data_IF_840185999370
#
_entry.id   IF_840185999370
#
_cell.length_a   1.000
_cell.length_b   1.000
_cell.length_c   1.000
_cell.angle_alpha   90.00
_cell.angle_beta   90.00
_cell.angle_gamma   90.00
#
_symmetry.space_group_name_H-M   'P 1'
#
loop_
_entity.id
_entity.type
_entity.pdbx_description
1 polymer ?
#
# COMPACT_ATOMS: atom_id res chain seq x y z
N UNK A 1 -18.96 -8.66 -0.47
CA UNK A 1 -18.61 -7.44 0.26
C UNK A 1 -17.34 -7.68 0.99
N UNK A 2 -16.31 -7.18 0.60
CA UNK A 2 -14.64 -7.08 1.04
C UNK A 2 -15.31 -7.32 2.37
N UNK A 3 -14.17 -7.95 3.41
CA UNK A 3 -14.50 -7.66 5.07
C UNK A 3 -13.24 -6.45 5.50
N UNK A 4 -13.57 -5.07 5.40
CA UNK A 4 -13.11 -3.50 5.43
C UNK A 4 -11.85 -3.79 6.30
N UNK A 5 -12.58 -5.01 7.35
CA UNK A 5 -11.74 -5.04 8.98
C UNK A 5 -10.30 -5.94 8.77
N UNK A 6 -10.29 -6.45 8.02
CA UNK A 6 -9.05 -6.94 7.36
C UNK A 6 -7.81 -6.31 6.67
N UNK A 7 -8.93 -4.88 6.21
CA UNK A 7 -7.81 -3.72 5.40
C UNK A 7 -7.14 -3.00 6.93
N UNK A 8 -8.04 -2.49 8.06
CA UNK A 8 -7.47 -1.89 8.82
C UNK A 8 -6.32 -3.21 10.30
N UNK A 9 -6.68 -3.84 10.16
CA UNK A 9 -6.05 -5.13 11.26
C UNK A 9 -5.16 -6.15 11.17
N UNK A 10 -4.42 -6.19 11.77
CA UNK A 10 -3.69 -7.37 11.75
C UNK A 10 -3.81 -8.55 12.62
N UNK A 11 -4.26 -9.57 12.36
CA UNK A 11 -4.82 -10.93 13.07
C UNK A 11 -3.51 -11.82 12.96
N UNK A 12 -3.12 -12.05 13.83
CA UNK A 12 -2.13 -13.68 13.92
C UNK A 12 -2.31 -14.66 13.36
N UNK A 13 -3.89 -14.59 14.10
CA UNK A 13 -3.97 -16.43 13.33
C UNK A 13 -6.08 -16.00 12.94
N UNK A 14 -6.62 -16.90 12.16
CA UNK A 14 -8.05 -17.54 11.81
C UNK A 14 -8.71 -16.80 13.13
N UNK A 15 -8.57 -17.46 13.76
CA UNK A 15 -9.34 -17.23 15.38
C UNK A 15 -9.53 -16.28 15.91
N UNK A 16 -7.94 -15.46 15.99
CA UNK A 16 -8.46 -14.11 16.45
C UNK A 16 -9.24 -12.90 15.83
N UNK A 17 -8.93 -13.33 14.68
CA UNK A 17 -9.91 -12.87 13.46
C UNK A 17 -11.51 -12.94 13.63
N UNK A 18 -11.86 -14.27 13.77
CA UNK A 18 -13.21 -15.00 14.40
C UNK A 18 -13.90 -14.03 15.63
N UNK A 19 -12.43 -14.24 16.52
CA UNK A 19 -13.17 -13.98 17.41
C UNK A 19 -13.50 -12.47 17.97
N UNK A 20 -12.64 -10.93 17.20
CA UNK A 20 -12.39 -10.04 16.92
C UNK A 20 -14.19 -9.67 16.29
N UNK A 21 -14.47 -10.56 15.08
CA UNK A 21 -15.41 -10.15 14.17
C UNK A 21 -16.84 -10.58 15.20
N UNK A 22 -16.58 -11.35 16.19
CA UNK A 22 -17.68 -11.72 16.80
C UNK A 22 -18.08 -10.39 17.92
N UNK A 23 -17.02 -10.36 18.56
CA UNK A 23 -17.07 -9.35 19.28
C UNK A 23 -17.58 -8.09 18.96
N UNK A 24 -17.28 -7.36 18.01
CA UNK A 24 -17.84 -6.35 16.97
C UNK A 24 -19.14 -6.37 17.02
N UNK A 25 -19.57 -7.97 16.12
CA UNK A 25 -20.93 -7.93 16.12
C UNK A 25 -21.86 -7.47 17.36
N UNK A 26 -21.80 -8.28 18.36
CA UNK A 26 -22.32 -7.99 20.22
C UNK A 26 -22.00 -6.79 20.36
N UNK A 27 -21.12 -5.41 19.78
CA UNK A 27 -20.60 -4.12 19.95
C UNK A 27 -21.96 -3.43 19.29
N UNK A 28 -21.68 -3.96 18.06
CA UNK A 28 -22.53 -3.66 17.35
C UNK A 28 -24.38 -3.91 17.47
N UNK A 29 -24.91 -4.81 17.82
CA UNK A 29 -25.94 -5.54 18.48
C UNK A 29 -26.03 -4.48 20.11
N UNK A 30 -25.46 -4.21 20.27
CA UNK A 30 -25.21 -3.33 21.91
C UNK A 30 -25.73 -1.81 21.55
N UNK A 31 -25.12 -1.52 20.18
CA UNK A 31 -24.80 -0.01 19.97
C UNK A 31 -26.65 0.61 19.90
N UNK A 32 -26.44 2.19 20.81
CA UNK A 32 -27.49 3.04 20.66
C UNK A 32 -27.85 3.54 19.42
N UNK A 33 -26.76 3.19 18.23
CA UNK A 33 -27.02 3.98 16.95
C UNK A 33 -26.95 2.15 15.88
N UNK A 34 -28.54 1.70 16.34
CA UNK A 34 -28.59 0.40 15.40
C UNK A 34 -29.07 0.82 13.89
N UNK A 35 -28.25 0.35 13.08
CA UNK A 35 -29.48 0.77 12.04
C UNK A 35 -30.80 0.64 11.64
N UNK A 36 -31.96 1.38 11.36
CA UNK A 36 -33.13 1.17 11.38
C UNK A 36 -33.75 -0.02 10.42
N UNK A 37 -34.33 -0.58 10.29
CA UNK A 37 -34.62 -1.72 8.83
C UNK A 37 -34.59 -1.34 7.72
N UNK A 38 -35.00 0.07 7.68
CA UNK A 38 -35.30 0.52 6.49
C UNK A 38 -34.00 0.76 5.54
N UNK A 39 -32.93 1.26 6.26
CA UNK A 39 -31.72 1.07 6.03
C UNK A 39 -30.72 -0.15 5.92
N UNK A 40 -31.03 -1.26 6.40
CA UNK A 40 -30.27 -2.37 6.37
C UNK A 40 -30.88 -2.95 5.21
N UNK A 41 -32.53 -2.85 4.76
CA UNK A 41 -32.86 -3.65 3.73
C UNK A 41 -32.57 -2.54 2.25
N UNK A 42 -32.40 -1.44 2.49
CA UNK A 42 -31.70 -0.35 1.33
C UNK A 42 -30.09 -1.09 0.98
N UNK A 43 -29.42 -0.81 1.96
CA UNK A 43 -28.22 -1.64 2.18
C UNK A 43 -27.96 -2.68 1.34
N UNK A 44 -28.97 -3.74 1.89
CA UNK A 44 -29.10 -5.72 1.19
C UNK A 44 -28.75 -4.99 0.01
N UNK A 45 -30.56 -3.93 -0.62
CA UNK A 45 -30.75 -4.14 -1.95
C UNK A 45 -29.69 -3.62 -2.58
N UNK A 46 -28.63 -2.67 -2.15
CA UNK A 46 -27.80 -1.89 -3.57
C UNK A 46 -26.50 -2.59 -3.64
N UNK A 47 -25.99 -3.84 -2.43
CA UNK A 47 -25.05 -4.92 -2.20
C UNK A 47 -25.42 -5.93 -3.13
N UNK A 48 -26.66 -6.11 -2.91
CA UNK A 48 -27.07 -7.39 -3.73
C UNK A 48 -26.59 -6.93 -5.10
N UNK A 49 -27.33 -6.27 -5.56
CA UNK A 49 -27.21 -5.02 -6.97
C UNK A 49 -25.78 -5.10 -8.03
N UNK A 50 -24.82 -4.65 -6.70
CA UNK A 50 -23.69 -4.53 -7.52
C UNK A 50 -22.93 -5.58 -7.30
N UNK A 51 -23.16 -6.69 -6.70
CA UNK A 51 -23.07 -8.24 -6.82
C UNK A 51 -23.16 -8.27 -8.00
N UNK A 52 -24.05 -8.52 -8.47
CA UNK A 52 -24.79 -9.44 -9.71
C UNK A 52 -24.72 -8.56 -11.03
N UNK A 53 -24.22 -7.11 -10.92
CA UNK A 53 -24.06 -6.66 -11.88
C UNK A 53 -22.61 -6.40 -11.98
N UNK A 54 -21.50 -6.67 -11.35
CA UNK A 54 -20.16 -5.63 -11.33
C UNK A 54 -19.58 -7.09 -11.33
N UNK A 55 -20.43 -8.59 -11.57
CA UNK A 55 -19.81 -9.62 -11.62
C UNK A 55 -18.54 -10.19 -10.30
N UNK A 56 -18.84 -9.40 -9.22
CA UNK A 56 -17.97 -9.69 -8.28
C UNK A 56 -18.02 -10.48 -7.57
N UNK A 57 -16.47 -11.48 -7.77
CA UNK A 57 -15.93 -13.24 -7.79
C UNK A 57 -16.40 -12.98 -5.95
N UNK A 58 -17.26 -13.93 -5.59
CA UNK A 58 -17.41 -14.40 -4.29
C UNK A 58 -16.33 -15.11 -3.38
N UNK A 59 -15.94 -14.47 -1.96
CA UNK A 59 -14.48 -14.78 -1.50
C UNK A 59 -15.84 -15.42 0.01
N UNK A 60 -15.26 -16.57 0.15
CA UNK A 60 -15.67 -17.51 0.84
C UNK A 60 -14.68 -17.33 2.30
N UNK A 61 -13.84 -17.23 2.08
CA UNK A 61 -12.68 -16.79 3.66
C UNK A 61 -12.21 -15.91 3.23
N UNK A 62 -12.62 -15.03 3.90
CA UNK A 62 -11.65 -13.16 3.73
C UNK A 62 -10.38 -13.58 3.94
N UNK A 63 -10.36 -13.78 5.44
CA UNK A 63 -8.96 -13.84 6.01
C UNK A 63 -7.88 -14.61 5.17
N UNK A 64 -8.35 -15.98 4.96
CA UNK A 64 -7.90 -17.05 4.06
C UNK A 64 -7.01 -16.19 2.88
N UNK A 65 -7.95 -15.64 2.07
CA UNK A 65 -7.93 -15.13 1.12
C UNK A 65 -6.62 -14.15 0.99
N UNK A 66 -6.96 -12.93 1.98
CA UNK A 66 -6.27 -11.88 2.32
C UNK A 66 -4.57 -12.83 2.42
N UNK A 67 -4.73 -13.80 3.26
CA UNK A 67 -3.10 -14.19 3.65
C UNK A 67 -2.61 -15.01 2.26
N UNK A 68 -2.90 -15.47 1.40
CA UNK A 68 -3.08 -16.14 0.14
C UNK A 68 -2.30 -15.26 -0.82
N UNK A 69 -3.22 -14.04 -1.26
CA UNK A 69 -2.86 -12.85 -1.84
C UNK A 69 -1.70 -12.28 -1.56
N UNK A 70 -1.26 -12.05 -0.41
CA UNK A 70 0.03 -11.36 0.33
C UNK A 70 1.23 -12.36 0.27
N UNK A 71 0.94 -13.64 0.49
CA UNK A 71 1.93 -14.54 -0.33
C UNK A 71 2.74 -14.56 -1.53
N UNK A 72 1.42 -14.14 -2.07
CA UNK A 72 1.59 -14.81 -3.70
C UNK A 72 2.69 -13.10 -3.93
N UNK A 73 2.27 -12.42 -3.40
CA UNK A 73 2.73 -10.92 -4.09
C UNK A 73 4.26 -10.96 -3.42
N UNK A 74 4.35 -11.38 -2.05
CA UNK A 74 5.75 -11.51 -1.39
C UNK A 74 6.80 -12.24 -2.00
N UNK A 75 6.55 -13.53 -2.89
CA UNK A 75 6.70 -14.11 -3.76
C UNK A 75 7.78 -13.28 -5.18
N UNK A 76 6.54 -12.14 -5.58
CA UNK A 76 6.97 -11.45 -6.67
C UNK A 76 7.77 -10.04 -6.30
N UNK A 77 7.65 -9.92 -5.05
CA UNK A 77 8.69 -8.97 -4.61
C UNK A 77 10.69 -8.77 -5.00
N UNK A 78 10.77 -7.64 -5.38
CA UNK A 78 12.43 -7.99 -6.01
C UNK A 78 13.73 -7.29 -4.71
N UNK A 79 12.57 -6.43 -4.30
CA UNK A 79 13.15 -5.20 -3.31
C UNK A 79 12.10 -4.72 -2.24
N UNK A 80 12.23 -5.35 -1.00
CA UNK A 80 11.47 -4.87 0.21
C UNK A 80 11.69 -3.49 0.13
N UNK A 81 10.26 -2.78 0.37
CA UNK A 81 10.25 -1.39 1.01
C UNK A 81 9.23 -1.21 2.50
N UNK A 82 9.78 0.00 3.06
CA UNK A 82 9.64 -0.11 4.70
C UNK A 82 8.30 0.11 4.83
N UNK A 83 7.37 0.17 3.64
CA UNK A 83 5.73 -0.15 4.18
C UNK A 83 5.42 -1.22 3.54
N UNK A 84 6.22 -2.62 3.25
CA UNK A 84 5.92 -4.04 2.85
C UNK A 84 5.13 -4.04 1.58
N UNK A 85 5.37 -3.25 0.48
CA UNK A 85 4.22 -3.28 -0.55
C UNK A 85 5.60 -3.70 -1.95
N UNK A 86 7.38 -3.13 -1.42
CA UNK A 86 7.64 -4.09 -2.42
C UNK A 86 8.06 -3.44 -3.59
N UNK A 87 9.22 -3.84 -4.73
CA UNK A 87 9.26 -3.46 -6.14
C UNK A 87 9.38 -4.60 -6.76
N UNK A 88 8.55 -5.28 -7.65
CA UNK A 88 8.59 -5.74 -8.53
C UNK A 88 9.26 -6.08 -9.46
N UNK A 89 9.70 -4.69 -9.79
CA UNK A 89 10.82 -4.30 -11.42
C UNK A 89 11.81 -5.75 -10.97
N UNK A 90 12.51 -6.41 -12.22
CA UNK A 90 13.20 -7.30 -12.01
C UNK A 90 15.21 -6.34 -11.99
N UNK A 91 15.89 -7.09 -11.07
CA UNK A 91 17.06 -7.14 -11.48
C UNK A 91 18.16 -7.34 -12.89
N UNK A 92 18.67 -6.65 -13.46
CA UNK A 92 19.17 -6.96 -14.76
C UNK A 92 20.77 -7.86 -14.50
N UNK A 93 20.96 -8.31 -14.83
CA UNK A 93 21.99 -9.86 -14.91
C UNK A 93 23.32 -8.56 -14.27
N UNK A 94 23.72 -9.16 -13.28
CA UNK A 94 24.71 -8.57 -12.78
C UNK A 94 24.04 -7.43 -11.96
N UNK A 95 23.63 -7.16 -11.83
CA UNK A 95 23.20 -5.80 -10.59
C UNK A 95 22.40 -6.20 -9.90
N UNK A 96 22.69 -5.51 -8.87
CA UNK A 96 22.90 -5.91 -7.13
C UNK A 96 22.01 -4.68 -5.98
N UNK A 97 20.97 -4.72 -6.23
CA UNK A 97 20.61 -3.87 -5.24
C UNK A 97 21.42 -3.67 -3.74
N UNK A 98 21.87 -2.26 -3.47
CA UNK A 98 22.21 -2.11 -2.28
C UNK A 98 21.34 -1.04 -1.53
N UNK A 99 20.71 -1.36 -0.21
CA UNK A 99 19.77 -0.33 0.46
C UNK A 99 20.21 0.93 0.63
N UNK A 100 19.64 2.27 0.41
CA UNK A 100 20.56 3.47 0.60
C UNK A 100 19.32 3.83 2.09
N UNK A 101 20.34 4.03 3.20
CA UNK A 101 19.88 4.75 4.29
C UNK A 101 19.34 5.75 4.42
N UNK A 102 18.00 5.54 4.92
CA UNK A 102 17.11 6.89 5.17
C UNK A 102 17.39 7.01 5.99
N UNK A 103 17.57 7.58 6.69
CA UNK A 103 17.42 8.44 8.38
C UNK A 103 16.70 9.67 8.82
N UNK A 104 15.77 9.87 9.97
CA UNK A 104 15.25 10.42 10.50
C UNK A 104 15.61 12.02 10.52
N UNK A 105 17.25 12.22 10.18
CA UNK A 105 17.54 13.33 11.10
C UNK A 105 18.04 14.02 9.72
N UNK A 106 19.02 13.34 9.22
CA UNK A 106 19.53 13.96 7.89
C UNK A 106 20.24 13.46 7.09
N UNK A 107 18.62 13.65 5.87
CA UNK A 107 19.82 13.01 4.15
C UNK A 107 20.77 13.59 3.41
N UNK A 108 21.37 12.70 3.27
CA UNK A 108 22.54 12.85 2.16
C UNK A 108 22.51 13.39 0.78
N UNK A 109 21.65 14.37 0.44
CA UNK A 109 21.22 15.07 -0.58
C UNK A 109 22.39 14.47 -2.00
N UNK A 110 23.55 14.86 -1.73
CA UNK A 110 24.42 14.99 -2.51
C UNK A 110 24.91 12.94 -3.15
N UNK A 111 25.05 12.06 -1.73
CA UNK A 111 24.79 10.52 -2.01
C UNK A 111 23.22 10.25 -2.26
N UNK A 112 22.34 10.97 -1.71
CA UNK A 112 21.11 10.25 -2.86
C UNK A 112 21.01 10.66 -4.19
N UNK A 113 21.73 11.61 -5.06
CA UNK A 113 21.70 12.34 -6.03
C UNK A 113 22.73 10.94 -6.67
N UNK A 114 23.89 10.58 -6.59
CA UNK A 114 24.45 9.61 -6.72
C UNK A 114 23.74 8.37 -6.78
N UNK A 115 23.28 8.07 -5.98
CA UNK A 115 22.54 6.71 -6.04
C UNK A 115 21.28 6.72 -6.93
N UNK A 116 20.54 8.06 -6.92
CA UNK A 116 19.46 8.19 -8.07
C UNK A 116 20.05 7.99 -9.97
N UNK A 117 21.40 8.40 -9.61
CA UNK A 117 22.04 8.63 -10.84
C UNK A 117 22.66 7.22 -11.80
N UNK A 118 23.22 6.15 -10.49
CA UNK A 118 24.25 5.53 -10.68
C UNK A 118 23.38 4.16 -10.27
N UNK A 119 22.43 3.78 -9.78
CA UNK A 119 21.57 2.28 -9.26
C UNK A 119 20.31 2.20 -10.58
N UNK A 120 20.47 0.39 -10.39
CA UNK A 120 19.54 -0.17 -11.12
C UNK A 120 17.95 0.75 -10.86
N UNK A 121 16.81 0.72 -11.84
CA UNK A 121 15.94 0.93 -11.25
C UNK A 121 14.99 0.39 -10.38
N UNK A 122 15.23 -0.83 -10.35
CA UNK A 122 14.20 -1.34 -9.45
C UNK A 122 14.40 -0.97 -7.76
N UNK A 123 16.24 -0.18 -7.76
CA UNK A 123 17.04 0.03 -6.26
C UNK A 123 16.26 1.53 -6.28
N UNK A 124 15.82 2.56 -7.51
CA UNK A 124 15.24 3.98 -7.45
C UNK A 124 14.28 3.72 -7.02
N UNK A 125 13.68 2.69 -8.00
CA UNK A 125 11.82 2.52 -7.26
C UNK A 125 11.79 2.37 -5.79
N UNK A 126 12.48 1.70 -5.26
CA UNK A 126 12.59 1.29 -3.73
C UNK A 126 12.58 2.50 -3.04
N UNK A 127 13.87 3.52 -3.00
CA UNK A 127 13.93 4.47 -2.53
C UNK A 127 13.07 5.97 -2.75
N UNK A 128 12.01 5.85 -4.10
CA UNK A 128 10.93 6.82 -4.22
C UNK A 128 10.34 6.28 -3.32
N UNK A 129 10.15 4.99 -2.59
CA UNK A 129 8.59 4.61 -2.15
C UNK A 129 8.84 4.84 -0.46
N UNK A 130 10.33 4.50 -0.49
CA UNK A 130 10.70 4.86 1.34
C UNK A 130 11.00 6.49 1.54
N UNK A 131 11.17 7.21 0.79
CA UNK A 131 11.51 8.85 0.79
C UNK A 131 9.58 9.27 1.39
N UNK A 132 8.80 8.59 0.33
CA UNK A 132 7.53 9.36 0.46
C UNK A 132 6.91 8.70 1.71
N UNK A 133 6.92 7.86 2.25
CA UNK A 133 6.65 7.34 3.49
C UNK A 133 7.44 8.31 4.82
N UNK A 134 8.55 8.67 4.45
CA UNK A 134 9.42 9.08 6.13
C UNK A 134 9.34 10.49 5.47
N UNK A 135 8.99 11.37 4.55
CA UNK A 135 8.87 12.67 4.38
C UNK A 135 7.86 13.11 3.85
N UNK A 136 7.10 14.40 4.03
CA UNK A 136 6.29 15.15 3.00
C UNK A 136 7.37 15.74 2.42
N UNK A 137 7.53 15.42 1.31
CA UNK A 137 8.32 16.20 0.27
C UNK A 137 8.10 17.45 0.05
N UNK A 138 6.98 18.11 -0.09
CA UNK A 138 6.40 19.39 0.22
C UNK A 138 7.98 20.45 0.94
N UNK A 139 7.77 19.62 2.31
CA UNK A 139 8.42 20.77 3.08
C UNK A 139 9.71 20.87 2.65
N UNK A 140 10.48 20.09 1.93
CA UNK A 140 11.91 19.70 1.22
C UNK A 140 12.47 20.06 -0.18
N UNK A 141 11.79 21.45 -0.26
CA UNK A 141 12.13 21.74 -2.06
C UNK A 141 13.03 21.08 -2.54
N UNK A 142 14.45 21.09 -2.04
CA UNK A 142 15.68 20.75 -2.77
C UNK A 142 15.90 19.36 -2.88
N UNK A 143 15.29 18.63 -1.88
CA UNK A 143 14.70 16.80 -2.00
C UNK A 143 13.81 16.81 -3.26
N UNK A 144 13.04 17.74 -3.03
CA UNK A 144 11.19 17.22 -4.37
C UNK A 144 11.44 17.24 -5.52
N UNK A 145 12.80 18.28 -5.81
CA UNK A 145 13.44 18.77 -7.18
C UNK A 145 14.29 17.75 -7.64
N UNK A 146 14.75 17.15 -6.42
CA UNK A 146 15.92 16.00 -7.25
C UNK A 146 15.28 14.81 -7.19
N UNK A 147 13.69 14.01 -6.50
CA UNK A 147 13.36 12.86 -6.75
C UNK A 147 12.56 12.96 -7.85
N UNK A 148 11.75 14.40 -8.13
CA UNK A 148 11.41 15.05 -9.23
C UNK A 148 11.82 14.71 -10.83
N UNK A 149 13.47 15.02 -10.98
CA UNK A 149 13.76 14.86 -11.82
C UNK A 149 14.36 13.33 -12.21
N UNK A 150 14.70 12.63 -10.98
CA UNK A 150 15.40 11.25 -11.05
C UNK A 150 14.28 10.45 -11.56
N UNK A 151 12.97 10.88 -10.89
CA UNK A 151 11.56 10.25 -11.87
C UNK A 151 11.06 10.03 -12.71
N UNK A 152 11.62 11.71 -13.71
CA UNK A 152 11.22 11.72 -15.14
C UNK A 152 12.30 11.37 -15.78
N UNK A 153 13.77 10.87 -15.27
CA UNK A 153 14.46 10.54 -16.01
C UNK A 153 14.56 8.72 -15.79
N UNK A 154 13.57 8.23 -15.08
CA UNK A 154 13.35 6.47 -15.30
C UNK A 154 11.59 6.62 -15.94
N UNK A 155 11.16 7.51 -16.66
CA UNK A 155 10.05 7.21 -16.87
C UNK A 155 8.64 7.28 -16.12
N UNK A 156 8.56 7.88 -14.82
CA UNK A 156 7.61 7.41 -13.90
C UNK A 156 6.94 9.02 -13.85
N UNK A 157 6.61 9.34 -15.19
CA UNK A 157 6.01 10.64 -15.72
C UNK A 157 4.75 10.87 -14.82
N UNK A 158 3.82 9.73 -14.44
CA UNK A 158 2.51 9.95 -13.67
C UNK A 158 2.44 10.37 -12.58
N UNK A 159 3.50 9.31 -11.73
CA UNK A 159 3.84 9.42 -10.46
C UNK A 159 4.49 11.05 -10.27
N UNK A 160 5.43 11.41 -11.08
CA UNK A 160 6.27 12.54 -10.91
C UNK A 160 5.11 13.60 -10.92
N UNK A 161 4.17 13.83 -12.03
CA UNK A 161 3.30 14.84 -12.41
C UNK A 161 1.71 14.44 -11.16
N UNK A 162 1.55 13.41 -10.78
CA UNK A 162 0.69 13.45 -8.71
C UNK A 162 1.69 14.14 -8.04
N UNK A 163 2.72 13.76 -8.05
CA UNK A 163 3.32 15.12 -6.65
C UNK A 163 3.44 16.54 -7.21
N UNK A 164 3.53 16.82 -8.16
CA UNK A 164 3.76 18.23 -8.75
C UNK A 164 2.41 19.01 -8.72
N UNK A 165 1.12 18.18 -9.09
CA UNK A 165 -0.21 18.94 -8.69
C UNK A 165 -0.84 18.75 -7.68
N UNK A 166 -0.35 18.02 -6.61
CA UNK A 166 -0.54 18.78 -5.35
C UNK A 166 0.05 19.69 -4.32
N UNK A 167 0.65 20.74 -5.30
CA UNK A 167 1.22 21.36 -4.89
C UNK A 167 0.03 22.49 -4.82
#
# INVERSE_FOLDING_TARGET
MTDSELFYNQFESEENYLLAKEQWREEANNSPYQPTENEVFSRKRISNYLIDDLKIPRIDNPYRYVQTVKREREKNIIIQTQDGLGVTNPLLLGEKHIHFPIKDTNLDLELLQEYLSSKPIASRLAIFRDLQINYSLQDYPELFDIVIKAMINIECIDEAKRLTEHI
#
